data_IF_778381056653
#
_entry.id   IF_778381056653
#
_cell.length_a   1.000
_cell.length_b   1.000
_cell.length_c   1.000
_cell.angle_alpha   90.00
_cell.angle_beta   90.00
_cell.angle_gamma   90.00
#
_symmetry.space_group_name_H-M   'P 1'
#
loop_
_entity.id
_entity.type
_entity.pdbx_description
1 polymer ?
#
# COMPACT_ATOMS: atom_id res chain seq x y z
N UNK A 1 -23.32 -16.48 15.35
CA UNK A 1 -22.13 -16.50 14.78
C UNK A 1 -21.90 -16.08 13.38
N UNK A 2 -21.43 -15.13 12.60
CA UNK A 2 -21.25 -14.76 11.54
C UNK A 2 -19.95 -15.96 11.16
N UNK A 3 -20.51 -17.12 10.05
CA UNK A 3 -19.31 -17.51 9.32
C UNK A 3 -18.35 -16.69 8.90
N UNK A 4 -17.48 -17.42 9.32
CA UNK A 4 -15.98 -16.51 8.78
C UNK A 4 -16.19 -16.79 7.40
N UNK A 5 -16.24 -15.68 6.62
CA UNK A 5 -16.41 -15.84 4.86
C UNK A 5 -14.91 -16.68 4.46
N UNK A 6 -14.99 -17.75 3.71
CA UNK A 6 -13.65 -17.83 3.01
C UNK A 6 -13.15 -16.92 2.18
N UNK A 7 -11.50 -17.13 2.59
CA UNK A 7 -11.17 -15.61 2.02
C UNK A 7 -10.76 -15.77 0.36
N UNK A 8 -10.96 -14.40 -0.52
CA UNK A 8 -11.10 -14.91 -1.75
C UNK A 8 -9.58 -15.48 -2.54
N UNK A 9 -9.86 -16.15 -3.48
CA UNK A 9 -8.73 -16.60 -4.55
C UNK A 9 -8.56 -15.78 -5.71
N UNK A 10 -7.22 -15.56 -5.60
CA UNK A 10 -6.42 -15.10 -6.91
C UNK A 10 -5.62 -15.94 -7.47
N UNK A 11 -5.22 -15.82 -8.78
CA UNK A 11 -4.17 -15.95 -9.77
C UNK A 11 -3.02 -15.49 -9.66
N UNK A 12 -2.80 -14.75 -9.32
CA UNK A 12 -1.68 -13.84 -8.99
C UNK A 12 -1.77 -12.91 -7.74
N UNK A 13 -0.38 -12.26 -7.76
CA UNK A 13 -0.24 -11.75 -6.73
C UNK A 13 0.98 -10.84 -6.98
N UNK A 14 0.34 -9.21 -7.12
CA UNK A 14 1.69 -8.20 -7.38
C UNK A 14 2.03 -7.77 -6.44
N UNK A 15 3.42 -7.46 -6.20
CA UNK A 15 3.67 -6.14 -5.33
C UNK A 15 4.03 -4.99 -6.03
N UNK A 16 4.31 -3.71 -5.20
CA UNK A 16 4.39 -2.65 -5.74
C UNK A 16 5.40 -2.02 -4.73
N UNK A 17 6.68 -2.01 -4.87
CA UNK A 17 7.65 -1.00 -3.52
C UNK A 17 7.38 0.35 -3.98
N UNK A 18 6.67 1.34 -3.41
CA UNK A 18 6.19 2.38 -3.86
C UNK A 18 6.74 3.94 -3.64
N UNK A 19 7.12 4.94 -4.41
CA UNK A 19 8.03 5.93 -4.10
C UNK A 19 6.72 7.65 -3.96
N UNK A 20 7.24 8.28 -2.70
CA UNK A 20 6.67 9.39 -2.89
C UNK A 20 7.35 10.64 -3.84
N UNK A 21 8.28 10.38 -4.12
CA UNK A 21 9.36 11.11 -4.44
C UNK A 21 8.86 12.23 -5.67
N UNK A 22 9.45 13.21 -6.35
CA UNK A 22 9.58 14.17 -6.98
C UNK A 22 10.54 13.88 -8.12
N UNK A 23 9.87 14.27 -9.48
CA UNK A 23 11.41 13.75 -10.63
C UNK A 23 10.41 13.10 -11.79
N UNK A 24 10.78 12.84 -12.77
CA UNK A 24 10.18 12.20 -14.23
C UNK A 24 11.05 11.00 -14.33
N UNK A 25 11.64 10.45 -13.52
CA UNK A 25 12.96 9.16 -13.35
C UNK A 25 12.71 9.10 -11.72
N UNK A 26 12.17 8.59 -11.17
CA UNK A 26 12.34 7.99 -9.36
C UNK A 26 12.88 6.42 -9.45
N UNK A 27 14.11 6.13 -9.06
CA UNK A 27 14.59 4.92 -8.99
C UNK A 27 14.15 4.05 -7.69
N UNK A 28 12.37 4.59 -7.58
CA UNK A 28 12.01 3.76 -6.48
C UNK A 28 10.48 3.22 -6.56
N UNK A 29 10.11 2.60 -7.65
CA UNK A 29 9.22 1.95 -7.39
C UNK A 29 9.55 0.77 -8.55
N UNK A 30 9.22 -0.34 -7.90
CA UNK A 30 9.62 -1.66 -8.33
C UNK A 30 8.34 -2.35 -8.01
N UNK A 31 8.35 -3.39 -9.25
CA UNK A 31 7.30 -4.23 -9.27
C UNK A 31 7.66 -5.79 -8.88
N UNK A 32 6.98 -6.59 -8.22
CA UNK A 32 7.13 -8.03 -8.50
C UNK A 32 6.10 -8.92 -8.61
N UNK A 33 6.10 -9.84 -9.02
CA UNK A 33 4.39 -10.82 -8.98
C UNK A 33 4.81 -11.82 -8.87
N UNK A 34 4.07 -12.96 -8.72
CA UNK A 34 4.13 -14.00 -8.73
C UNK A 34 2.42 -15.10 -8.98
N UNK A 35 2.35 -16.09 -9.28
CA UNK A 35 1.61 -16.54 -9.43
C UNK A 35 1.40 -17.72 -8.12
N UNK A 36 -0.17 -18.34 -8.03
CA UNK A 36 -0.46 -19.39 -7.27
C UNK A 36 0.66 -20.28 -7.03
N UNK A 37 0.25 -21.13 -5.89
CA UNK A 37 1.59 -22.00 -5.93
C UNK A 37 2.88 -21.80 -5.38
N UNK A 38 4.15 -22.11 -5.52
CA UNK A 38 5.33 -21.73 -4.96
C UNK A 38 6.42 -21.46 -5.96
N UNK A 39 5.83 -20.88 -7.09
CA UNK A 39 6.91 -20.50 -7.71
C UNK A 39 7.51 -19.00 -7.70
N UNK A 40 9.01 -18.97 -7.88
CA UNK A 40 9.84 -17.48 -7.37
C UNK A 40 8.79 -16.49 -7.46
N UNK A 41 8.75 -15.19 -6.73
CA UNK A 41 8.52 -14.13 -7.75
C UNK A 41 9.37 -13.37 -8.59
N UNK A 42 9.21 -12.65 -9.58
CA UNK A 42 9.64 -12.18 -10.62
C UNK A 42 9.43 -10.63 -10.53
N UNK A 43 10.75 -9.86 -10.79
CA UNK A 43 10.70 -8.38 -11.07
C UNK A 43 9.35 -8.04 -12.79
N UNK A 44 8.69 -7.00 -12.85
CA UNK A 44 8.58 -6.47 -13.88
C UNK A 44 9.11 -5.27 -14.11
N UNK A 45 9.70 -5.34 -15.22
CA UNK A 45 10.29 -4.29 -15.83
C UNK A 45 9.60 -3.06 -16.45
N UNK A 46 9.81 -1.76 -16.19
CA UNK A 46 8.99 -0.52 -16.50
C UNK A 46 9.33 -0.44 -17.75
N UNK A 47 8.34 -0.02 -18.61
CA UNK A 47 8.27 0.65 -20.31
C UNK A 47 9.74 1.53 -20.24
N UNK A 48 11.05 1.30 -20.92
CA UNK A 48 12.06 1.89 -21.03
C UNK A 48 13.21 1.68 -19.92
N UNK A 49 12.57 0.19 -19.19
CA UNK A 49 13.40 0.29 -17.54
C UNK A 49 13.20 0.50 -16.58
N UNK A 50 12.41 1.64 -16.45
CA UNK A 50 12.23 1.91 -15.05
C UNK A 50 10.30 2.45 -15.22
N UNK A 51 9.77 2.76 -13.95
CA UNK A 51 8.70 3.35 -13.65
C UNK A 51 8.43 4.20 -13.28
N UNK A 52 7.34 4.92 -13.84
CA UNK A 52 5.87 5.78 -13.73
C UNK A 52 5.02 5.86 -13.02
N UNK A 53 4.41 6.64 -12.59
CA UNK A 53 3.09 6.30 -11.52
C UNK A 53 2.09 6.02 -12.61
N UNK A 54 2.25 6.85 -13.56
CA UNK A 54 1.92 6.71 -15.03
C UNK A 54 1.62 5.81 -15.91
N UNK A 55 2.89 4.93 -15.86
CA UNK A 55 3.52 3.78 -16.62
C UNK A 55 3.27 2.46 -15.97
N UNK A 56 2.66 2.63 -14.38
CA UNK A 56 2.23 2.12 -13.39
C UNK A 56 0.94 1.52 -13.64
N UNK A 57 0.24 3.31 -13.64
CA UNK A 57 -1.13 2.84 -13.96
C UNK A 57 -1.83 2.63 -14.81
N UNK A 58 -0.98 2.69 -16.40
CA UNK A 58 -1.40 2.17 -17.66
C UNK A 58 -1.10 0.23 -17.50
N UNK A 59 -0.10 -0.03 -17.36
CA UNK A 59 0.04 -1.03 -17.20
C UNK A 59 -1.28 -2.28 -16.29
N UNK A 60 -1.19 -1.74 -14.97
CA UNK A 60 -1.92 -2.27 -13.97
C UNK A 60 -3.40 -1.97 -14.61
N UNK A 61 -3.80 -1.34 -15.23
CA UNK A 61 -5.57 -1.09 -15.99
C UNK A 61 -5.64 -2.13 -17.10
N UNK A 62 -4.20 -2.23 -17.64
CA UNK A 62 -3.87 -3.39 -18.74
C UNK A 62 -4.24 -4.78 -18.48
N UNK A 63 -3.62 -4.96 -17.70
CA UNK A 63 -3.19 -6.32 -16.26
C UNK A 63 -4.35 -7.05 -16.14
N UNK A 64 -4.68 -6.28 -15.22
CA UNK A 64 -6.26 -6.25 -14.28
C UNK A 64 -7.69 -6.25 -15.28
N UNK A 65 -7.06 -5.75 -16.44
CA UNK A 65 -8.34 -5.70 -17.19
C UNK A 65 -8.50 -7.53 -18.52
N UNK A 66 -7.27 -7.93 -18.04
CA UNK A 66 -6.84 -9.40 -18.51
C UNK A 66 -7.25 -10.43 -17.24
N UNK A 67 -6.99 -10.46 -16.49
CA UNK A 67 -6.85 -11.59 -15.21
C UNK A 67 -7.02 -10.95 -14.04
N UNK A 68 -7.82 -11.35 -13.20
CA UNK A 68 -7.62 -10.77 -11.38
C UNK A 68 -6.11 -11.25 -10.85
N UNK A 69 -5.93 -10.10 -10.09
CA UNK A 69 -5.02 -10.59 -8.82
C UNK A 69 -5.40 -9.37 -7.98
N UNK A 70 -4.28 -9.84 -6.83
CA UNK A 70 -4.27 -9.22 -5.59
C UNK A 70 -3.26 -8.27 -5.92
N UNK A 71 -3.37 -7.11 -5.80
CA UNK A 71 -2.21 -6.45 -5.90
C UNK A 71 -1.91 -5.41 -4.68
N UNK A 72 -0.62 -5.60 -3.81
CA UNK A 72 -0.16 -5.08 -3.04
C UNK A 72 0.10 -3.75 -3.35
N UNK A 73 0.52 -2.50 -2.91
CA UNK A 73 1.16 -1.20 -3.09
C UNK A 73 1.60 -0.29 -1.59
N UNK A 74 2.79 -0.21 -1.58
CA UNK A 74 3.43 0.15 -0.17
C UNK A 74 2.78 1.81 -0.12
N UNK A 75 1.70 2.42 -0.10
CA UNK A 75 1.37 3.19 0.44
C UNK A 75 0.14 3.42 1.63
N UNK A 76 -0.04 4.19 1.82
CA UNK A 76 -1.30 4.59 2.56
C UNK A 76 -2.80 4.79 1.85
N UNK A 77 -3.31 4.27 1.90
CA UNK A 77 -4.75 4.52 1.00
C UNK A 77 -5.91 5.73 2.07
N UNK A 78 -5.33 6.48 2.64
CA UNK A 78 -6.04 7.19 3.25
C UNK A 78 -5.49 7.90 4.38
N UNK A 79 -6.14 8.85 4.74
CA UNK A 79 -5.09 9.55 5.91
C UNK A 79 -5.77 9.59 7.66
N UNK A 80 -5.44 9.77 8.58
CA UNK A 80 -5.87 9.69 10.00
C UNK A 80 -7.41 10.97 10.14
N UNK A 81 -8.48 10.16 9.91
CA UNK A 81 -9.68 10.89 9.86
C UNK A 81 -10.02 12.20 11.20
N UNK A 82 -9.33 11.79 11.80
CA UNK A 82 -9.41 12.50 13.53
C UNK A 82 -8.54 14.34 12.72
N UNK A 83 -7.99 14.23 11.74
CA UNK A 83 -7.46 15.38 10.95
C UNK A 83 -8.62 15.81 9.95
N UNK A 84 -7.79 14.92 9.08
CA UNK A 84 -8.78 14.87 7.47
C UNK A 84 -10.45 15.36 7.41
N UNK A 85 -10.76 14.92 8.48
CA UNK A 85 -12.64 15.18 8.53
C UNK A 85 -12.47 16.59 8.76
N UNK A 86 -12.02 17.59 9.03
CA UNK A 86 -12.12 18.94 9.36
C UNK A 86 -11.83 19.63 7.84
N UNK A 87 -11.90 19.03 6.99
CA UNK A 87 -11.57 20.05 5.39
C UNK A 87 -12.68 19.42 5.06
N UNK A 88 -13.74 18.79 5.35
CA UNK A 88 -15.46 18.29 4.81
C UNK A 88 -16.36 18.83 5.33
N UNK A 89 -17.09 19.28 4.41
CA UNK A 89 -18.60 19.70 4.78
C UNK A 89 -19.60 19.01 5.59
N UNK A 90 -19.43 17.51 5.45
CA UNK A 90 -19.88 16.67 5.88
C UNK A 90 -19.37 15.78 7.12
N UNK A 91 -17.94 16.28 7.84
CA UNK A 91 -17.21 16.21 8.83
C UNK A 91 -16.91 14.91 9.22
N UNK A 92 -16.96 14.61 10.12
CA UNK A 92 -16.91 13.06 10.39
C UNK A 92 -17.51 12.11 9.68
N UNK A 93 -18.79 12.17 9.10
CA UNK A 93 -19.07 11.46 8.11
C UNK A 93 -18.43 11.37 6.53
N UNK A 94 -17.44 12.15 6.70
CA UNK A 94 -16.94 12.08 5.01
C UNK A 94 -16.16 10.92 4.88
N UNK A 95 -16.04 10.46 3.60
CA UNK A 95 -15.86 8.84 3.44
C UNK A 95 -14.09 8.95 2.82
N UNK A 96 -13.73 7.74 2.78
CA UNK A 96 -12.13 7.43 2.13
C UNK A 96 -12.20 8.07 0.29
N UNK A 97 -13.67 8.02 -0.23
CA UNK A 97 -13.64 8.64 -1.31
C UNK A 97 -13.51 9.79 -1.77
N UNK A 98 -14.24 10.44 -0.86
CA UNK A 98 -14.85 12.05 -0.96
C UNK A 98 -13.43 12.99 -0.66
N UNK A 99 -12.19 11.75 0.27
CA UNK A 99 -10.78 12.06 0.40
C UNK A 99 -10.20 12.19 -0.82
N UNK A 100 -10.14 10.73 -1.48
CA UNK A 100 -10.09 10.86 -3.18
C UNK A 100 -10.33 12.21 -4.05
N UNK A 101 -11.28 12.07 -3.88
CA UNK A 101 -11.99 13.04 -4.88
C UNK A 101 -11.24 14.80 -4.29
N UNK A 102 -11.36 15.10 -3.43
CA UNK A 102 -10.55 16.26 -2.96
C UNK A 102 -8.59 16.26 -3.26
N UNK A 103 -8.26 15.37 -3.15
CA UNK A 103 -7.15 15.25 -3.64
C UNK A 103 -6.82 15.53 -4.93
N UNK A 104 -7.55 14.38 -5.73
CA UNK A 104 -7.89 14.73 -7.32
C UNK A 104 -8.46 16.19 -7.36
N UNK A 105 -9.63 16.95 -7.32
CA UNK A 105 -9.69 18.36 -7.01
C UNK A 105 -8.02 19.44 -7.15
N UNK A 106 -7.66 19.22 -5.91
CA UNK A 106 -6.56 20.01 -5.62
C UNK A 106 -5.60 19.66 -6.51
N UNK A 107 -5.23 18.74 -6.89
CA UNK A 107 -4.00 18.31 -7.43
C UNK A 107 -4.03 17.56 -9.13
N UNK A 108 -5.15 17.82 -9.95
CA UNK A 108 -5.78 17.66 -11.31
C UNK A 108 -4.29 18.37 -12.33
N UNK A 109 -3.82 18.97 -11.74
CA UNK A 109 -2.65 19.42 -12.66
C UNK A 109 -1.68 19.34 -12.80
N UNK A 110 -1.01 18.41 -11.85
CA UNK A 110 0.34 17.64 -11.35
C UNK A 110 0.47 16.71 -12.14
N UNK A 111 1.42 16.73 -12.40
CA UNK A 111 2.14 15.15 -14.04
C UNK A 111 2.19 13.85 -12.88
N UNK A 112 2.17 12.83 -13.50
CA UNK A 112 2.44 11.50 -13.17
C UNK A 112 1.81 11.14 -11.67
N UNK A 113 0.55 11.70 -11.52
CA UNK A 113 -0.64 11.34 -10.16
C UNK A 113 0.45 12.44 -8.65
N UNK A 114 0.99 13.70 -8.95
CA UNK A 114 1.84 14.23 -7.97
C UNK A 114 0.60 14.50 -7.13
N UNK A 115 0.82 14.64 -5.51
CA UNK A 115 -0.33 14.59 -4.62
C UNK A 115 0.10 15.62 -4.02
N UNK A 116 1.43 16.63 -4.04
CA UNK A 116 1.56 17.59 -3.61
C UNK A 116 1.02 18.85 -3.16
N UNK A 117 0.31 19.32 -4.05
CA UNK A 117 -0.96 20.39 -3.92
C UNK A 117 -1.52 20.69 -2.42
N UNK A 118 -2.16 19.16 -2.77
CA UNK A 118 -3.48 18.86 -1.50
C UNK A 118 -2.70 19.67 -0.03
N UNK A 119 -1.49 18.94 0.40
CA UNK A 119 -0.71 19.05 1.56
C UNK A 119 -0.65 20.67 1.95
N UNK A 120 -0.60 21.43 1.62
CA UNK A 120 -0.60 22.86 1.43
C UNK A 120 -2.12 23.40 0.85
N UNK A 121 -2.88 22.44 0.74
CA UNK A 121 -4.48 23.27 0.42
C UNK A 121 -4.94 23.97 1.78
N UNK A 122 -5.44 25.52 1.36
CA UNK A 122 -6.19 25.84 2.39
C UNK A 122 -7.37 25.54 3.46
N UNK A 123 -7.92 24.14 2.56
CA UNK A 123 -9.15 23.54 3.42
C UNK A 123 -8.51 22.60 3.88
N UNK A 124 -7.61 21.52 3.70
CA UNK A 124 -6.58 20.34 3.89
C UNK A 124 -5.83 20.06 4.27
N UNK A 125 -4.65 20.94 4.16
CA UNK A 125 -3.61 21.47 4.48
C UNK A 125 -2.95 21.45 5.91
N UNK A 126 -3.92 22.38 6.64
CA UNK A 126 -3.47 22.57 8.03
C UNK A 126 -2.99 21.19 9.10
N UNK A 127 -3.00 19.95 8.64
CA UNK A 127 -2.69 18.70 9.32
C UNK A 127 -1.10 18.73 9.33
N UNK A 128 -0.70 19.02 7.92
CA UNK A 128 0.99 18.36 7.26
C UNK A 128 1.81 19.13 7.81
N UNK A 129 2.39 18.58 8.63
CA UNK A 129 4.19 19.16 9.44
C UNK A 129 5.13 19.12 7.58
N UNK A 130 4.95 20.47 7.41
CA UNK A 130 5.92 20.32 5.72
C UNK A 130 7.29 20.73 6.37
N UNK A 131 7.93 21.59 6.92
CA UNK A 131 9.14 22.14 7.12
C UNK A 131 9.32 22.34 8.67
N UNK A 132 10.34 23.11 9.07
CA UNK A 132 11.13 23.59 10.32
C UNK A 132 10.83 21.86 11.33
N UNK A 133 11.14 22.51 12.84
CA UNK A 133 11.03 21.74 13.90
C UNK A 133 9.58 21.17 13.85
N UNK A 134 9.45 20.45 15.00
CA UNK A 134 7.87 19.72 15.15
C UNK A 134 7.40 20.63 15.88
N UNK A 135 6.28 21.70 15.00
CA UNK A 135 5.64 22.39 15.34
C UNK A 135 4.72 21.96 16.90
N UNK A 136 4.23 22.69 17.54
CA UNK A 136 3.58 22.30 19.54
C UNK A 136 2.12 21.91 19.05
N UNK A 137 1.38 21.91 17.46
CA UNK A 137 0.23 21.77 17.29
C UNK A 137 0.04 20.58 17.11
N UNK A 138 1.59 19.93 16.20
CA UNK A 138 1.54 18.92 15.79
C UNK A 138 1.18 17.46 16.65
N UNK A 139 0.33 17.08 16.62
CA UNK A 139 0.33 15.43 17.39
C UNK A 139 0.57 14.20 17.23
N UNK A 140 1.00 14.36 15.59
CA UNK A 140 1.21 13.09 15.31
C UNK A 140 0.16 12.06 14.78
N UNK A 141 -0.49 12.19 14.45
CA UNK A 141 -1.65 11.50 14.20
C UNK A 141 -1.75 9.90 12.94
N UNK A 142 -2.22 9.41 13.63
CA UNK A 142 -2.00 7.95 12.85
C UNK A 142 -3.27 7.07 13.09
N UNK A 143 -3.56 6.32 11.98
CA UNK A 143 -5.01 5.47 12.18
C UNK A 143 -4.28 4.23 12.42
N UNK A 144 -5.69 3.45 13.13
CA UNK A 144 -5.68 2.24 13.90
C UNK A 144 -4.85 1.25 13.01
N UNK A 145 -4.50 1.36 12.21
CA UNK A 145 -4.25 0.15 11.69
C UNK A 145 -2.10 0.18 11.88
N UNK A 146 -1.58 1.52 11.83
CA UNK A 146 -0.22 2.09 12.39
C UNK A 146 -0.39 1.68 13.62
N UNK A 147 -1.19 1.86 14.32
CA UNK A 147 -1.16 1.60 15.91
C UNK A 147 -0.67 -0.48 16.12
N UNK A 148 -1.80 -0.95 15.48
CA UNK A 148 -1.87 -2.35 15.48
C UNK A 148 -0.73 -3.14 14.79
N UNK A 149 -0.15 -2.43 13.76
CA UNK A 149 0.85 -2.58 13.01
C UNK A 149 2.47 -2.42 13.87
N UNK A 150 2.38 -1.52 15.25
CA UNK A 150 3.41 -1.65 16.65
C UNK A 150 2.51 -2.40 17.37
N UNK A 151 1.64 -2.56 17.59
CA UNK A 151 1.60 -3.46 18.69
C UNK A 151 1.78 -5.02 18.12
N UNK A 152 1.73 -5.45 17.11
CA UNK A 152 2.29 -6.78 16.48
C UNK A 152 3.73 -6.83 16.37
N UNK A 153 4.67 -5.32 16.61
CA UNK A 153 6.02 -5.62 16.89
C UNK A 153 6.50 -5.72 15.22
N UNK A 154 5.60 -5.51 14.46
CA UNK A 154 6.07 -5.47 12.98
C UNK A 154 6.63 -4.07 12.01
N UNK A 155 6.56 -2.94 12.90
CA UNK A 155 7.04 -1.89 12.92
C UNK A 155 6.74 -0.62 13.35
N UNK A 156 6.98 0.45 12.68
CA UNK A 156 6.55 1.77 13.03
C UNK A 156 6.03 2.59 11.82
N UNK A 157 5.35 1.93 11.08
CA UNK A 157 4.19 2.98 10.07
C UNK A 157 4.55 4.76 10.34
N UNK A 158 4.84 5.20 9.60
CA UNK A 158 4.88 6.73 10.03
C UNK A 158 3.37 7.59 9.54
N UNK A 159 3.08 8.73 10.03
CA UNK A 159 1.77 9.51 9.80
C UNK A 159 1.98 9.77 8.07
N UNK A 160 0.98 9.83 7.31
CA UNK A 160 0.94 10.11 6.22
C UNK A 160 0.49 12.05 6.53
N UNK A 161 0.88 13.07 7.59
CA UNK A 161 0.79 13.71 7.88
C UNK A 161 2.39 14.70 8.09
N UNK A 162 3.44 13.39 8.02
CA UNK A 162 4.42 13.86 7.94
C UNK A 162 5.27 14.10 6.81
N UNK A 163 5.34 15.22 6.73
CA UNK A 163 6.45 15.47 5.44
C UNK A 163 7.79 16.02 5.86
N UNK A 164 8.20 15.76 6.98
CA UNK A 164 9.46 16.27 7.42
C UNK A 164 10.42 14.70 7.56
N UNK A 165 11.83 14.91 6.68
CA UNK A 165 12.54 14.04 7.09
C UNK A 165 13.00 12.90 5.94
N UNK A 166 13.58 11.85 6.48
CA UNK A 166 14.24 10.70 5.41
C UNK A 166 12.68 10.02 5.31
N UNK A 167 11.70 9.98 6.15
CA UNK A 167 10.77 8.54 6.23
C UNK A 167 9.49 9.54 5.63
N UNK A 168 9.06 10.41 4.88
CA UNK A 168 7.75 11.47 4.44
C UNK A 168 7.11 9.98 3.55
N UNK A 169 6.03 9.79 3.89
CA UNK A 169 5.34 8.86 3.55
C UNK A 169 4.00 9.53 2.71
N UNK A 170 3.52 10.71 3.33
CA UNK A 170 1.99 11.62 2.60
C UNK A 170 1.90 11.91 1.67
N UNK A 171 3.43 12.33 0.56
CA UNK A 171 3.18 12.59 -0.75
C UNK A 171 3.18 11.20 -1.61
N UNK A 172 3.70 10.22 -0.88
CA UNK A 172 3.46 8.99 -1.53
C UNK A 172 1.99 8.57 -1.50
N UNK A 173 1.53 8.80 -0.31
CA UNK A 173 -0.27 8.31 -0.21
C UNK A 173 -0.97 9.15 -0.77
N UNK A 174 -0.70 10.55 -0.97
CA UNK A 174 -1.67 11.27 -1.81
C UNK A 174 -1.52 10.84 -3.09
N UNK A 175 -0.47 10.82 -3.88
CA UNK A 175 -0.48 10.04 -5.29
C UNK A 175 -1.15 8.58 -5.26
N UNK A 176 -0.39 7.98 -4.62
CA UNK A 176 -0.82 6.60 -4.18
C UNK A 176 -2.87 6.36 -4.69
N UNK A 177 -3.76 7.50 -3.83
CA UNK A 177 -4.85 7.50 -3.71
C UNK A 177 -5.58 8.46 -4.90
N UNK A 178 -4.89 9.08 -5.74
CA UNK A 178 -4.72 9.43 -7.06
C UNK A 178 -5.19 8.41 -7.98
N UNK A 179 -3.76 7.12 -8.44
CA UNK A 179 -3.44 5.98 -9.15
C UNK A 179 -4.72 5.44 -8.51
N UNK A 180 -5.09 5.11 -7.40
CA UNK A 180 -6.69 3.67 -7.04
C UNK A 180 -7.48 4.66 -7.36
N UNK A 181 -8.38 5.79 -7.18
CA UNK A 181 -9.13 6.86 -7.84
C UNK A 181 -9.33 6.23 -9.01
N UNK A 182 -8.33 6.75 -10.07
CA UNK A 182 -8.22 6.41 -11.55
C UNK A 182 -8.73 5.19 -11.99
N UNK A 183 -8.07 4.06 -11.10
CA UNK A 183 -7.64 2.46 -11.47
C UNK A 183 -9.85 2.10 -11.41
N UNK A 184 -10.23 2.63 -9.59
CA UNK A 184 -11.52 2.19 -9.75
C UNK A 184 -12.45 2.86 -10.72
N UNK A 185 -12.10 3.87 -11.51
CA UNK A 185 -12.85 4.36 -12.20
C UNK A 185 -12.78 3.94 -13.72
N UNK A 186 -11.70 3.36 -13.64
CA UNK A 186 -11.06 2.16 -15.05
C UNK A 186 -11.90 0.82 -15.20
N UNK A 187 -11.54 0.21 -14.39
CA UNK A 187 -12.30 -1.11 -13.54
C UNK A 187 -13.54 -1.38 -13.24
N UNK A 188 -15.02 -0.72 -13.70
CA UNK A 188 -16.00 -0.69 -13.16
C UNK A 188 -16.13 -2.48 -12.81
N UNK A 189 -16.28 -2.82 -11.42
CA UNK A 189 -16.97 -3.69 -11.01
C UNK A 189 -15.58 -5.18 -11.51
N UNK A 190 -14.85 -4.64 -12.03
CA UNK A 190 -13.58 -5.79 -11.94
C UNK A 190 -12.37 -5.38 -10.53
N UNK A 191 -12.27 -3.97 -10.51
CA UNK A 191 -11.90 -3.83 -8.94
C UNK A 191 -12.40 -3.35 -8.08
N UNK A 192 -11.78 -4.01 -6.83
CA UNK A 192 -11.87 -3.43 -5.35
C UNK A 192 -11.18 -3.61 -4.93
N UNK A 193 -10.92 -2.29 -4.47
CA UNK A 193 -9.86 -1.39 -3.26
C UNK A 193 -10.72 -1.92 -1.70
N UNK A 194 -10.05 -2.60 -1.21
CA UNK A 194 -9.68 -3.53 0.76
C UNK A 194 -9.39 -2.54 0.99
N UNK A 195 -10.05 -1.94 2.47
CA UNK A 195 -11.16 -2.75 2.84
C UNK A 195 -12.37 -1.79 2.90
N UNK A 196 -12.10 -0.51 1.71
CA UNK A 196 -13.73 0.15 1.06
C UNK A 196 -14.39 -0.72 0.29
N UNK A 197 -13.91 -1.25 0.00
CA UNK A 197 -14.74 -2.33 -0.82
C UNK A 197 -13.96 -3.85 -0.64
N UNK A 198 -15.36 -4.92 -0.88
CA UNK A 198 -15.11 -6.35 -1.07
C UNK A 198 -14.69 -6.53 -2.17
N UNK A 199 -13.48 -7.63 -2.23
CA UNK A 199 -13.87 -8.57 -3.29
C UNK A 199 -14.50 -8.89 -3.95
N UNK A 200 -14.87 -9.21 -5.12
CA UNK A 200 -15.95 -10.19 -5.63
C UNK A 200 -15.43 -11.52 -6.36
N UNK A 201 -15.70 -12.50 -6.21
CA UNK A 201 -15.33 -13.82 -7.11
C UNK A 201 -14.49 -13.44 -8.70
N UNK A 202 -13.91 -13.75 -8.77
CA UNK A 202 -13.07 -13.46 -10.39
C UNK A 202 -12.86 -12.15 -10.22
N UNK A 203 -12.66 -10.99 -9.75
CA UNK A 203 -12.25 -9.53 -9.67
C UNK A 203 -10.75 -9.63 -8.71
N UNK A 204 -10.22 -8.55 -9.27
CA UNK A 204 -9.12 -7.79 -8.98
C UNK A 204 -9.55 -7.10 -7.39
N UNK A 205 -8.50 -7.33 -6.56
CA UNK A 205 -8.15 -6.85 -5.55
C UNK A 205 -7.45 -5.52 -5.35
N UNK A 206 -6.87 -4.40 -5.00
CA UNK A 206 -6.19 -3.55 -4.33
C UNK A 206 -6.17 -3.58 -2.80
N UNK A 207 -4.59 -3.80 -1.99
CA UNK A 207 -4.58 -3.82 -0.63
C UNK A 207 -3.27 -2.56 -0.65
N UNK A 208 -3.57 -2.02 0.60
CA UNK A 208 -2.40 -1.36 1.04
C UNK A 208 -1.46 -2.77 2.00
N UNK A 209 -0.17 -2.34 1.60
CA UNK A 209 1.26 -2.89 2.34
C UNK A 209 2.07 -2.30 2.81
N UNK A 210 2.27 -2.91 3.59
CA UNK A 210 3.67 -2.67 4.20
C UNK A 210 4.88 -3.10 4.27
N UNK A 211 6.03 -3.44 3.32
CA UNK A 211 7.04 -4.60 2.67
C UNK A 211 7.74 -5.18 4.50
N UNK A 212 7.96 -4.24 5.32
CA UNK A 212 9.01 -4.60 6.56
C UNK A 212 7.73 -5.54 6.97
N UNK A 213 6.56 -5.57 7.34
CA UNK A 213 5.42 -6.68 7.48
C UNK A 213 6.36 -8.07 6.92
N UNK A 214 6.42 -8.25 5.77
CA UNK A 214 6.55 -9.64 5.73
C UNK A 214 8.31 -9.66 5.90
N UNK A 215 9.21 -9.21 5.58
CA UNK A 215 10.45 -9.41 6.27
C UNK A 215 10.33 -9.69 7.98
N UNK A 216 9.49 -9.36 8.58
CA UNK A 216 9.72 -10.05 10.03
C UNK A 216 9.11 -11.17 10.18
N UNK A 217 7.93 -11.22 9.43
CA UNK A 217 7.57 -12.51 9.14
C UNK A 217 8.87 -13.41 8.68
N UNK A 218 9.67 -13.48 8.12
CA UNK A 218 10.59 -14.02 7.94
C UNK A 218 11.92 -13.97 8.70
N UNK A 219 11.44 -13.21 9.69
CA UNK A 219 12.68 -13.41 11.27
C UNK A 219 13.78 -12.28 10.64
N UNK A 220 13.99 -11.89 9.69
CA UNK A 220 15.32 -10.54 9.19
C UNK A 220 14.87 -9.29 10.05
N UNK A 221 13.57 -8.99 10.07
CA UNK A 221 13.58 -8.05 11.29
C UNK A 221 13.51 -6.51 10.69
N UNK A 222 14.95 -5.54 11.52
CA UNK A 222 14.66 -4.62 11.20
C UNK A 222 15.87 -4.63 9.35
N UNK A 223 16.68 -5.67 9.37
CA UNK A 223 17.45 -5.67 7.98
C UNK A 223 17.31 -5.86 6.80
N UNK A 224 17.65 -4.75 5.78
CA UNK A 224 17.60 -4.50 4.47
C UNK A 224 18.43 -5.93 3.68
N UNK A 225 17.68 -6.95 2.78
CA UNK A 225 18.22 -7.56 2.46
C UNK A 225 18.84 -7.44 0.58
N UNK A 226 20.21 -7.41 0.97
CA UNK A 226 20.63 -6.70 -0.30
C UNK A 226 21.49 -8.07 -0.92
N UNK A 227 21.01 -9.03 -0.71
CA UNK A 227 22.16 -10.33 -1.17
C UNK A 227 20.76 -11.22 -1.77
N UNK A 228 21.51 -12.11 -2.82
CA UNK A 228 20.42 -12.88 -2.93
C UNK A 228 19.72 -14.04 -2.77
N UNK A 229 21.30 -14.62 -1.72
CA UNK A 229 20.58 -15.63 -0.90
C UNK A 229 20.09 -15.07 0.31
N UNK A 230 20.23 -14.36 0.71
CA UNK A 230 19.77 -13.89 2.06
C UNK A 230 17.91 -13.73 1.71
N UNK A 231 17.85 -13.15 0.44
CA UNK A 231 16.61 -13.04 -0.42
C UNK A 231 15.91 -14.30 -0.48
N UNK A 232 16.64 -15.47 -1.09
CA UNK A 232 16.27 -16.88 -0.76
C UNK A 232 15.85 -17.58 0.13
N UNK A 233 16.63 -17.19 1.53
CA UNK A 233 15.99 -17.15 2.87
C UNK A 233 14.72 -16.95 3.41
N UNK A 234 14.83 -15.89 2.98
CA UNK A 234 13.17 -15.09 2.97
C UNK A 234 11.92 -15.60 2.32
N UNK A 235 12.18 -15.63 1.28
CA UNK A 235 11.03 -16.59 0.09
C UNK A 235 10.65 -17.71 0.64
N UNK A 236 11.46 -18.74 0.93
CA UNK A 236 11.38 -19.88 1.85
C UNK A 236 10.95 -19.69 2.67
N UNK A 237 10.81 -18.76 3.88
CA UNK A 237 9.71 -18.89 5.07
C UNK A 237 8.57 -18.17 4.67
N UNK A 238 8.75 -17.41 3.65
CA UNK A 238 6.98 -17.10 3.12
C UNK A 238 6.24 -18.59 1.92
N UNK A 239 7.10 -19.15 1.85
CA UNK A 239 6.66 -20.66 1.08
C UNK A 239 6.44 -20.54 -0.26
N UNK A 240 7.99 -19.68 -0.87
CA UNK A 240 8.37 -19.58 -1.82
C UNK A 240 9.49 -20.40 -2.23
N UNK A 241 9.72 -20.92 -3.55
CA UNK A 241 10.82 -21.16 -4.34
C UNK A 241 11.77 -20.07 -4.31
N UNK A 242 13.12 -20.33 -4.21
CA UNK A 242 14.25 -19.84 -4.04
C UNK A 242 14.53 -19.13 -6.02
N UNK A 243 14.94 -17.53 -5.98
CA UNK A 243 14.88 -17.28 -7.43
C UNK A 243 16.43 -18.00 -7.86
N UNK A 244 17.08 -18.60 -7.16
CA UNK A 244 18.51 -19.69 -7.52
C UNK A 244 19.49 -18.01 -8.32
N UNK A 245 19.48 -16.79 -7.71
CA UNK A 245 20.56 -16.43 -8.01
C UNK A 245 21.71 -15.56 -7.42
N UNK A 246 22.58 -15.11 -7.97
CA UNK A 246 23.75 -14.85 -7.40
C UNK A 246 24.17 -13.02 -7.55
N UNK A 247 24.58 -12.63 -6.88
CA UNK A 247 24.81 -11.18 -6.23
C UNK A 247 23.84 -10.30 -5.75
N UNK A 248 24.07 -8.50 -5.57
CA UNK A 248 23.73 -7.82 -4.97
C UNK A 248 22.37 -7.62 -6.08
N UNK A 249 21.27 -6.94 -4.88
CA UNK A 249 19.91 -7.02 -4.93
C UNK A 249 19.75 -5.83 -4.61
N UNK A 250 18.86 -5.01 -5.16
CA UNK A 250 18.52 -3.49 -4.45
C UNK A 250 17.35 -3.19 -3.94
N UNK A 251 17.67 -2.59 -2.24
CA UNK A 251 16.77 -2.26 -1.13
C UNK A 251 15.13 -2.89 -2.37
N UNK A 252 14.97 -2.24 -2.85
CA UNK A 252 13.41 -2.27 -3.63
C UNK A 252 13.04 -2.75 -4.32
N UNK A 253 13.99 -3.68 -4.88
CA UNK A 253 13.81 -4.67 -5.62
C UNK A 253 13.74 -6.18 -4.63
N UNK A 254 14.15 -6.29 -3.47
CA UNK A 254 14.01 -7.20 -2.47
C UNK A 254 12.78 -6.93 -1.98
N UNK A 255 12.38 -5.80 -1.26
CA UNK A 255 10.96 -5.19 -0.85
C UNK A 255 9.48 -5.57 -1.63
N UNK A 256 9.80 -5.37 -2.99
CA UNK A 256 8.98 -5.79 -4.04
C UNK A 256 8.48 -7.56 -4.26
N UNK A 257 9.73 -8.74 -4.30
CA UNK A 257 10.05 -9.67 -4.16
C UNK A 257 9.18 -10.46 -2.98
N UNK A 258 9.85 -10.02 -1.67
CA UNK A 258 8.92 -10.16 -0.63
C UNK A 258 7.80 -10.04 -0.19
N UNK A 259 7.28 -8.57 -0.91
CA UNK A 259 6.22 -8.49 -0.80
C UNK A 259 4.94 -9.15 -1.70
N UNK A 260 5.35 -9.85 -2.93
CA UNK A 260 4.82 -10.49 -3.90
C UNK A 260 4.47 -11.75 -3.10
N UNK A 261 5.02 -13.07 -2.44
CA UNK A 261 5.54 -13.95 -2.18
C UNK A 261 4.78 -13.78 -0.65
N UNK A 262 4.89 -12.75 0.17
CA UNK A 262 3.90 -12.30 0.97
C UNK A 262 2.53 -12.37 1.11
N UNK A 263 2.12 -11.51 -0.20
CA UNK A 263 1.21 -11.30 -0.66
C UNK A 263 0.19 -12.69 -0.85
N UNK A 264 0.81 -13.36 -1.59
CA UNK A 264 0.67 -15.19 -2.03
C UNK A 264 0.16 -15.81 -0.80
N UNK A 265 0.82 -15.81 0.65
CA UNK A 265 0.55 -16.23 1.73
C UNK A 265 -0.78 -15.82 2.50
N UNK A 266 -0.50 -14.71 2.50
CA UNK A 266 -1.64 -14.16 3.55
C UNK A 266 -2.61 -14.00 2.89
N UNK A 267 -2.96 -13.81 1.73
CA UNK A 267 -4.12 -14.06 1.07
C UNK A 267 -5.04 -15.21 1.39
N UNK A 268 -4.47 -16.82 1.54
CA UNK A 268 -5.03 -17.43 1.98
C UNK A 268 -5.48 -17.56 3.53
N UNK A 269 -5.59 -16.57 4.14
CA UNK A 269 -5.82 -16.46 5.84
C UNK A 269 -6.62 -15.29 6.08
N UNK A 270 -7.87 -15.81 6.04
CA UNK A 270 -9.03 -15.50 6.58
C UNK A 270 -8.77 -13.98 7.14
N UNK A 271 -8.08 -14.10 8.63
CA UNK A 271 -7.99 -13.20 9.57
C UNK A 271 -6.89 -11.93 9.12
N UNK A 272 -6.36 -12.28 7.84
CA UNK A 272 -5.54 -10.90 6.76
C UNK A 272 -6.71 -9.90 6.35
N UNK A 273 -8.20 -10.65 5.77
CA UNK A 273 -9.16 -9.93 5.42
C UNK A 273 -9.97 -9.46 6.43
N UNK A 274 -10.03 -10.20 7.02
CA UNK A 274 -10.80 -9.42 8.36
C UNK A 274 -10.79 -9.40 9.88
N UNK A 275 -9.36 -8.80 10.16
CA UNK A 275 -8.52 -8.61 11.39
C UNK A 275 -9.72 -7.89 12.26
N UNK A 276 -9.53 -8.59 14.00
CA UNK A 276 -10.90 -7.76 14.72
C UNK A 276 -10.30 -6.30 14.84
N UNK A 277 -9.75 -5.71 14.74
CA UNK A 277 -9.27 -4.26 14.95
C UNK A 277 -10.21 -3.48 13.39
N UNK A 278 -10.53 -4.23 12.40
CA UNK A 278 -11.05 -3.68 11.24
C UNK A 278 -12.34 -3.35 11.21
N UNK A 279 -12.68 -1.98 11.87
CA UNK A 279 -14.19 -1.72 12.44
C UNK A 279 -14.43 -0.62 11.45
N UNK A 280 -15.81 0.13 11.58
CA UNK A 280 -16.48 0.89 10.63
C UNK A 280 -15.82 1.84 10.20
N UNK A 281 -14.42 2.61 11.38
CA UNK A 281 -14.23 3.75 10.75
C UNK A 281 -12.99 3.33 9.86
N UNK A 282 -12.14 2.02 9.97
CA UNK A 282 -11.35 1.55 8.91
C UNK A 282 -12.18 1.26 7.84
N UNK A 283 -12.87 0.47 7.53
CA UNK A 283 -13.70 0.10 6.54
C UNK A 283 -14.27 1.54 5.46
N UNK A 284 -14.67 2.65 6.15
CA UNK A 284 -15.29 4.09 5.50
C UNK A 284 -13.83 4.74 5.15
N UNK A 285 -13.48 4.89 6.06
CA UNK A 285 -12.24 6.05 5.82
C UNK A 285 -10.83 5.96 6.07
N UNK A 286 -10.15 5.06 7.26
CA UNK A 286 -8.85 5.41 7.48
C UNK A 286 -7.93 3.97 6.79
N UNK A 287 -9.05 2.75 6.45
CA UNK A 287 -8.35 1.73 5.43
C UNK A 287 -7.70 1.10 6.54
N UNK A 288 -7.07 0.30 6.15
CA UNK A 288 -6.14 -1.05 6.84
C UNK A 288 -4.79 -1.44 6.38
N UNK A 289 -4.12 -1.54 6.48
CA UNK A 289 -2.57 -2.25 5.94
C UNK A 289 -2.73 -4.20 6.32
N UNK A 290 -2.59 -4.51 4.85
CA UNK A 290 -3.24 -6.36 5.10
C UNK A 290 -2.16 -7.02 5.92
N UNK A 291 -2.68 -7.78 6.51
CA UNK A 291 -2.21 -8.69 7.60
C UNK A 291 -1.25 -8.40 8.45
N UNK A 292 -1.70 -7.07 9.08
CA UNK A 292 -1.71 -6.58 10.48
C UNK A 292 -3.03 -6.85 11.18
N UNK A 293 -2.78 -7.50 12.64
CA UNK A 293 -3.86 -7.47 13.49
C UNK A 293 -4.57 -8.80 13.33
N UNK A 294 -3.53 -9.62 12.73
CA UNK A 294 -4.04 -11.11 12.74
C UNK A 294 -3.93 -11.61 13.88
N UNK A 295 -3.29 -11.98 14.87
CA UNK A 295 -3.19 -12.27 15.92
C UNK A 295 -4.24 -10.98 17.00
N UNK A 296 -5.61 -11.55 17.43
CA UNK A 296 -6.36 -11.15 18.07
C UNK A 296 -5.54 -10.67 19.16
N UNK A 297 -5.63 -9.49 20.06
CA UNK A 297 -5.15 -9.33 21.33
C UNK A 297 -6.17 -8.57 21.93
#
# INVERSE_FOLDING_TARGET
MAGASAAPVFPRFIAIDWSGARGKRYAGIAVAECLDGDAPPVLVDGPGGWWSRTALFDWLKAELAREPALVGIDCAFSLPFAVAARGFPAGEAATVFELWDAVEQACAGEPDFGGGPFAVHPLHGAGFWHRGPQPDWYEDPHRATEWACRADGLGHPQSPYKLIGSRQVGKGALAGMRVLRALRAALPGRLAVWPFENPVPGGSAMVEIYPRLFLKHTGFGQRKIRDAAELDEALHRLGSRPLERTGAISDHDSDALVSAAGLRRLAAIPLAWAPPGLDGTARRQEGWIFGVGMTGS
#
